data_IF_018726683533
#
_entry.id   IF_018726683533
#
_cell.length_a   1.000
_cell.length_b   1.000
_cell.length_c   1.000
_cell.angle_alpha   90.00
_cell.angle_beta   90.00
_cell.angle_gamma   90.00
#
_symmetry.space_group_name_H-M   'P 1'
#
loop_
_entity.id
_entity.type
_entity.pdbx_description
1 polymer ?
#
# COMPACT_ATOMS: atom_id res chain seq x y z
N UNK A 1 4.69 58.08 -17.92
CA UNK A 1 3.85 56.79 -17.78
C UNK A 1 2.54 57.28 -17.63
N UNK A 2 1.49 57.16 -18.30
CA UNK A 2 0.24 57.74 -18.29
C UNK A 2 -0.26 55.95 -17.86
N UNK A 3 -0.70 56.46 -16.63
CA UNK A 3 -1.32 55.10 -16.39
C UNK A 3 -2.98 54.86 -16.85
N UNK A 4 -3.11 54.30 -17.51
CA UNK A 4 -4.77 54.41 -18.26
C UNK A 4 -5.32 53.49 -16.93
N UNK A 5 -6.36 54.51 -16.96
CA UNK A 5 -7.06 54.03 -15.31
C UNK A 5 -8.22 52.91 -15.59
N UNK A 6 -8.91 53.05 -17.27
CA UNK A 6 -9.12 51.96 -17.86
C UNK A 6 -8.91 50.51 -17.72
N UNK A 7 -7.63 50.67 -17.84
CA UNK A 7 -6.97 49.27 -17.87
C UNK A 7 -6.93 48.94 -16.35
N UNK A 8 -6.47 49.45 -15.40
CA UNK A 8 -6.24 48.98 -14.02
C UNK A 8 -7.70 48.82 -13.83
N UNK A 9 -8.66 49.65 -13.77
CA UNK A 9 -10.26 49.23 -13.37
C UNK A 9 -10.54 47.39 -14.23
N UNK A 10 -10.26 47.67 -15.68
CA UNK A 10 -10.27 45.87 -16.02
C UNK A 10 -9.61 44.99 -15.59
N UNK A 11 -8.23 45.13 -14.94
CA UNK A 11 -7.52 43.96 -14.39
C UNK A 11 -8.42 43.67 -13.18
N UNK A 12 -8.45 44.89 -12.34
CA UNK A 12 -8.57 44.78 -10.95
C UNK A 12 -10.40 44.23 -10.88
N UNK A 13 -11.20 43.82 -12.17
CA UNK A 13 -12.39 43.74 -12.08
C UNK A 13 -12.14 42.47 -12.37
N UNK A 14 -10.95 42.02 -13.06
CA UNK A 14 -10.78 40.44 -13.48
C UNK A 14 -10.27 39.47 -12.58
N UNK A 15 -9.15 40.27 -12.41
CA UNK A 15 -8.84 39.53 -10.56
C UNK A 15 -10.05 39.17 -9.63
N UNK A 16 -10.19 40.61 -9.60
CA UNK A 16 -11.34 40.23 -8.28
C UNK A 16 -13.12 39.17 -8.51
N UNK A 17 -13.10 38.73 -10.10
CA UNK A 17 -13.86 37.79 -10.38
C UNK A 17 -12.88 36.45 -10.47
N UNK A 18 -11.77 36.36 -10.72
CA UNK A 18 -10.89 35.12 -10.53
C UNK A 18 -10.69 34.28 -9.31
N UNK A 19 -10.66 35.71 -8.26
CA UNK A 19 -10.72 34.90 -6.79
C UNK A 19 -11.58 34.39 -6.28
N UNK A 20 -12.74 34.21 -6.24
CA UNK A 20 -13.77 33.76 -6.09
C UNK A 20 -13.89 32.50 -6.78
N UNK A 21 -13.90 32.46 -8.67
CA UNK A 21 -13.60 31.61 -8.78
C UNK A 21 -12.51 30.32 -8.69
N UNK A 22 -11.67 30.65 -8.29
CA UNK A 22 -10.56 29.78 -7.90
C UNK A 22 -10.95 29.15 -6.45
N UNK A 23 -11.44 30.25 -5.62
CA UNK A 23 -12.28 29.57 -4.33
C UNK A 23 -13.45 28.27 -4.58
N UNK A 24 -14.16 28.72 -5.68
CA UNK A 24 -15.25 28.16 -5.24
C UNK A 24 -14.84 27.25 -6.47
N UNK A 25 -13.84 26.69 -7.74
CA UNK A 25 -13.66 26.21 -8.20
C UNK A 25 -14.11 24.82 -8.34
N UNK A 26 -13.95 24.11 -7.18
CA UNK A 26 -14.49 22.67 -7.14
C UNK A 26 -15.58 22.45 -6.94
N UNK A 27 -17.02 23.94 -6.63
CA UNK A 27 -18.58 23.94 -6.99
C UNK A 27 -18.37 24.17 -7.77
N UNK A 28 -18.29 25.44 -8.64
CA UNK A 28 -18.94 25.90 -10.01
C UNK A 28 -18.50 24.53 -11.10
N UNK A 29 -17.23 24.19 -11.12
CA UNK A 29 -16.55 23.17 -11.67
C UNK A 29 -17.11 21.40 -11.58
N UNK A 30 -17.97 21.68 -10.72
CA UNK A 30 -18.21 20.41 -10.13
C UNK A 30 -19.60 19.50 -11.28
N UNK A 31 -19.71 19.60 -12.12
CA UNK A 31 -20.38 19.32 -13.02
C UNK A 31 -19.23 18.88 -14.18
N UNK A 32 -17.83 19.24 -14.64
CA UNK A 32 -17.09 18.27 -15.29
C UNK A 32 -16.18 17.22 -14.20
N UNK A 33 -16.06 17.56 -12.96
CA UNK A 33 -15.46 17.08 -11.92
C UNK A 33 -16.43 15.64 -11.58
N UNK A 34 -17.90 16.12 -12.01
CA UNK A 34 -18.65 14.91 -11.80
C UNK A 34 -18.99 13.55 -12.72
N UNK A 35 -18.52 14.25 -13.94
CA UNK A 35 -17.88 12.61 -15.22
C UNK A 35 -16.57 12.31 -14.89
N UNK A 36 -16.05 11.97 -14.01
CA UNK A 36 -15.23 10.70 -14.24
C UNK A 36 -15.31 9.98 -14.51
N UNK A 37 -14.64 9.15 -15.92
CA UNK A 37 -15.11 8.17 -16.60
C UNK A 37 -14.55 6.68 -15.08
N UNK A 38 -15.82 6.33 -14.61
CA UNK A 38 -15.60 4.77 -13.91
C UNK A 38 -15.11 3.65 -14.48
N UNK A 39 -15.09 3.45 -15.60
CA UNK A 39 -14.53 2.48 -16.42
C UNK A 39 -12.72 3.32 -16.56
N UNK A 40 -12.40 3.91 -16.70
CA UNK A 40 -10.38 4.24 -16.68
C UNK A 40 -10.82 4.24 -15.38
N UNK A 41 -11.40 4.72 -14.16
CA UNK A 41 -10.92 4.49 -13.07
C UNK A 41 -10.77 2.82 -12.32
N UNK A 42 -11.49 2.38 -12.86
CA UNK A 42 -11.74 1.02 -12.28
C UNK A 42 -10.65 -0.30 -13.28
N UNK A 43 -10.11 0.33 -14.31
CA UNK A 43 -9.31 -0.01 -15.01
C UNK A 43 -7.69 -0.05 -14.42
N UNK A 44 -7.67 1.24 -14.24
CA UNK A 44 -6.53 2.39 -13.14
C UNK A 44 -6.25 1.65 -12.17
N UNK A 45 -7.21 1.29 -11.35
CA UNK A 45 -7.38 0.59 -10.11
C UNK A 45 -7.31 -0.85 -10.37
N UNK A 46 -6.86 -1.78 -11.10
CA UNK A 46 -6.90 -2.81 -11.51
C UNK A 46 -5.48 -3.32 -12.09
N UNK A 47 -5.06 -2.28 -12.94
CA UNK A 47 -3.87 -2.31 -12.78
C UNK A 47 -2.77 -1.93 -12.16
N UNK A 48 -2.93 -0.78 -10.90
CA UNK A 48 -2.31 -0.52 -10.27
C UNK A 48 -2.17 -1.75 -8.83
N UNK A 49 -2.94 -2.40 -8.64
CA UNK A 49 -3.00 -3.70 -7.89
C UNK A 49 -2.55 -4.78 -8.40
N UNK A 50 -2.56 -5.37 -10.10
CA UNK A 50 -1.84 -6.22 -10.38
C UNK A 50 -0.35 -6.04 -10.34
N UNK A 51 -0.26 -4.64 -10.53
CA UNK A 51 1.32 -4.44 -10.86
C UNK A 51 1.62 -4.49 -9.02
N UNK A 52 1.52 -3.73 -8.35
CA UNK A 52 1.69 -3.45 -7.07
C UNK A 52 1.72 -4.74 -6.30
N UNK A 53 0.41 -5.60 -6.37
CA UNK A 53 0.43 -6.24 -5.32
C UNK A 53 0.08 -7.53 -6.46
N UNK A 54 1.00 -8.12 -7.02
CA UNK A 54 0.72 -9.44 -8.28
C UNK A 54 0.80 -10.69 -7.11
N UNK A 55 0.78 -11.05 -6.30
CA UNK A 55 0.62 -12.10 -5.24
C UNK A 55 -0.45 -12.28 -5.14
N UNK A 56 -1.47 -11.16 -4.74
CA UNK A 56 -2.84 -11.22 -4.28
C UNK A 56 -3.85 -11.17 -5.17
N UNK A 57 -4.59 -12.00 -5.58
CA UNK A 57 -6.23 -11.95 -6.07
C UNK A 57 -7.30 -11.15 -5.82
N UNK A 58 -7.37 -10.22 -6.44
CA UNK A 58 -8.79 -9.29 -5.99
C UNK A 58 -10.16 -9.73 -6.70
N UNK A 59 -11.27 -9.74 -5.73
CA UNK A 59 -12.67 -10.04 -6.59
C UNK A 59 -12.95 -8.24 -6.40
N UNK A 60 -13.47 -8.07 -7.67
CA UNK A 60 -13.86 -6.56 -8.04
C UNK A 60 -15.19 -7.14 -8.31
N UNK A 61 -16.37 -8.11 -7.47
CA UNK A 61 -18.28 -7.86 -7.40
C UNK A 61 -18.90 -6.77 -6.83
N UNK A 62 -18.07 -5.85 -6.03
CA UNK A 62 -18.64 -4.79 -5.55
C UNK A 62 -18.61 -3.64 -6.63
N UNK A 63 -17.92 -3.78 -7.93
CA UNK A 63 -18.49 -3.20 -9.30
C UNK A 63 -19.94 -3.11 -9.38
N UNK A 64 -20.34 -4.98 -9.37
CA UNK A 64 -21.89 -5.06 -9.75
C UNK A 64 -23.13 -4.89 -8.61
N UNK A 65 -22.47 -4.59 -7.10
CA UNK A 65 -23.12 -4.02 -6.13
C UNK A 65 -23.50 -3.19 -6.06
N UNK A 66 -22.64 -2.08 -6.48
CA UNK A 66 -23.03 -0.48 -6.48
C UNK A 66 -23.49 -0.20 -7.60
N UNK A 67 -23.79 -1.20 -8.44
CA UNK A 67 -24.31 -0.48 -9.71
C UNK A 67 -25.72 0.88 -9.56
N UNK A 68 -26.18 0.47 -8.25
CA UNK A 68 -27.46 1.41 -8.53
C UNK A 68 -27.06 2.95 -7.67
N UNK A 69 -25.98 3.09 -7.24
CA UNK A 69 -25.09 3.96 -6.61
C UNK A 69 -25.41 5.24 -7.40
N UNK A 70 -25.76 6.27 -7.66
CA UNK A 70 -25.73 7.23 -8.67
C UNK A 70 -24.26 8.51 -8.81
N UNK A 71 -24.10 8.23 -7.52
CA UNK A 71 -22.69 9.77 -7.36
C UNK A 71 -21.25 8.84 -7.71
N UNK A 72 -20.60 8.97 -8.62
CA UNK A 72 -19.44 8.49 -8.59
C UNK A 72 -18.23 8.14 -7.65
N UNK A 73 -18.39 9.32 -6.57
CA UNK A 73 -17.54 9.46 -6.09
C UNK A 73 -18.00 8.45 -4.77
N UNK A 74 -19.53 8.11 -4.56
CA UNK A 74 -19.74 7.24 -4.12
C UNK A 74 -19.32 6.01 -3.91
N UNK A 75 -19.43 4.95 -5.27
CA UNK A 75 -18.78 4.27 -5.89
C UNK A 75 -17.92 3.87 -5.98
N UNK A 76 -16.68 4.88 -6.38
CA UNK A 76 -15.47 4.72 -6.38
C UNK A 76 -14.93 4.25 -4.74
N UNK A 77 -15.38 5.63 -3.74
CA UNK A 77 -14.73 5.28 -2.78
C UNK A 77 -15.46 3.72 -1.88
N UNK A 78 -16.56 3.20 -2.19
CA UNK A 78 -16.90 2.02 -1.65
C UNK A 78 -15.58 1.00 -2.26
N UNK A 79 -15.60 0.88 -3.48
CA UNK A 79 -14.74 -0.01 -4.49
C UNK A 79 -13.30 -0.13 -3.51
N UNK A 80 -12.65 1.37 -3.52
CA UNK A 80 -11.24 1.33 -3.19
C UNK A 80 -11.95 0.33 -1.78
N UNK A 81 -12.70 1.15 -0.71
CA UNK A 81 -12.78 0.46 1.07
C UNK A 81 -12.76 -1.08 0.99
N UNK A 82 -13.40 -1.67 -0.48
CA UNK A 82 -13.67 -3.42 -0.61
C UNK A 82 -12.28 -3.68 -0.86
N UNK A 83 -11.25 -3.02 -2.10
CA UNK A 83 -10.19 -3.48 -1.80
C UNK A 83 -9.10 -3.76 -0.74
N UNK A 84 -8.93 -2.50 -0.06
CA UNK A 84 -8.39 -2.31 1.38
C UNK A 84 -8.88 -3.57 2.08
N UNK A 85 -10.03 -3.83 2.22
CA UNK A 85 -10.43 -4.78 3.07
C UNK A 85 -9.70 -5.78 2.91
N UNK A 86 -10.29 -6.15 1.42
CA UNK A 86 -9.43 -7.39 0.60
C UNK A 86 -8.31 -7.63 0.99
N UNK A 87 -7.40 -6.12 0.72
CA UNK A 87 -6.15 -6.66 1.32
C UNK A 87 -5.66 -6.98 2.85
N UNK A 88 -6.58 -6.45 3.53
CA UNK A 88 -5.79 -6.28 4.82
C UNK A 88 -6.07 -7.91 5.29
N UNK A 89 -7.59 -8.24 4.62
CA UNK A 89 -7.76 -10.01 5.53
C UNK A 89 -7.16 -11.09 4.35
N UNK A 90 -6.64 -10.90 3.73
CA UNK A 90 -6.12 -11.67 2.56
C UNK A 90 -5.40 -12.45 3.34
N UNK A 91 -5.76 -14.07 3.58
CA UNK A 91 -5.14 -15.08 3.98
C UNK A 91 -3.65 -15.79 3.32
N UNK A 92 -2.74 -14.87 3.90
CA UNK A 92 -1.32 -15.40 4.11
C UNK A 92 -0.54 -16.42 5.05
N UNK A 93 0.13 -17.81 4.27
CA UNK A 93 0.79 -18.90 5.14
C UNK A 93 2.34 -18.07 4.35
N UNK A 94 2.70 -18.10 5.60
CA UNK A 94 4.56 -17.79 5.27
C UNK A 94 4.94 -18.76 4.78
N UNK A 95 5.59 -18.65 3.82
CA UNK A 95 6.46 -19.71 2.57
C UNK A 95 7.78 -19.38 3.50
N UNK A 96 8.54 -20.27 3.46
CA UNK A 96 9.72 -20.66 4.06
C UNK A 96 10.71 -21.35 2.52
N UNK A 97 11.76 -20.85 2.35
CA UNK A 97 12.31 -22.00 1.39
C UNK A 97 13.11 -22.81 1.84
N UNK A 98 12.08 -24.27 1.74
CA UNK A 98 12.40 -25.39 2.11
C UNK A 98 13.83 -26.36 1.49
N UNK A 99 13.84 -25.70 0.30
CA UNK A 99 14.59 -26.56 -0.78
C UNK A 99 16.15 -25.59 -0.66
N UNK A 100 16.48 -24.74 0.67
CA UNK A 100 18.15 -24.39 0.58
C UNK A 100 18.56 -25.65 1.14
N UNK A 101 19.80 -25.58 0.40
CA UNK A 101 20.71 -27.13 1.08
C UNK A 101 21.05 -26.91 2.14
N UNK A 102 20.99 -27.65 3.10
CA UNK A 102 21.44 -27.56 4.38
C UNK A 102 22.82 -26.84 4.63
N UNK A 103 23.91 -27.28 3.85
CA UNK A 103 25.00 -26.81 3.87
C UNK A 103 25.09 -24.95 3.98
N UNK A 104 24.14 -24.36 3.44
CA UNK A 104 23.55 -23.02 3.29
C UNK A 104 23.50 -22.68 4.48
N UNK A 105 22.28 -23.26 5.37
CA UNK A 105 21.34 -22.64 6.85
C UNK A 105 22.70 -22.19 7.74
N UNK A 106 21.96 -21.07 8.32
CA UNK A 106 22.90 -20.46 9.41
C UNK A 106 22.95 -21.82 10.57
N UNK A 107 23.21 -22.44 10.88
CA UNK A 107 23.07 -23.91 11.66
C UNK A 107 23.79 -22.89 13.48
N UNK A 108 23.51 -23.63 14.18
CA UNK A 108 23.46 -23.42 16.01
C UNK A 108 23.19 -22.12 16.60
N UNK A 109 22.30 -21.25 15.36
CA UNK A 109 21.40 -19.72 16.10
C UNK A 109 19.84 -21.02 16.77
N UNK A 110 19.36 -21.93 16.39
CA UNK A 110 18.11 -22.20 16.76
C UNK A 110 17.99 -22.62 18.16
N UNK A 111 19.20 -23.62 18.64
CA UNK A 111 19.66 -24.02 20.11
C UNK A 111 19.76 -22.28 21.02
N UNK A 112 20.62 -21.50 20.58
CA UNK A 112 20.83 -20.39 21.08
C UNK A 112 19.02 -19.57 20.94
N UNK A 113 18.94 -19.37 19.69
CA UNK A 113 17.33 -18.95 19.85
C UNK A 113 16.17 -18.65 20.82
N UNK A 114 16.30 -19.83 21.47
CA UNK A 114 15.26 -20.57 22.53
C UNK A 114 15.59 -20.23 23.73
N UNK A 115 17.04 -20.33 23.97
CA UNK A 115 17.87 -19.86 24.94
C UNK A 115 17.67 -18.19 25.57
N UNK A 116 18.45 -17.75 24.74
CA UNK A 116 18.67 -16.76 24.45
C UNK A 116 18.23 -15.77 23.07
N UNK A 117 17.13 -15.41 22.90
CA UNK A 117 16.80 -14.89 21.41
C UNK A 117 17.41 -13.78 21.25
N UNK A 118 18.91 -13.17 21.11
CA UNK A 118 19.31 -12.02 20.92
C UNK A 118 19.87 -12.05 19.70
N UNK A 119 19.34 -10.94 18.81
CA UNK A 119 19.54 -10.24 17.46
C UNK A 119 21.54 -10.83 17.00
N UNK A 120 21.25 -11.88 15.70
CA UNK A 120 22.84 -12.68 15.42
C UNK A 120 24.01 -11.31 15.35
N UNK A 121 25.31 -11.12 15.25
CA UNK A 121 25.94 -10.01 15.02
C UNK A 121 25.65 -9.77 13.20
N UNK A 122 25.90 -10.36 12.27
CA UNK A 122 25.59 -10.91 11.07
C UNK A 122 23.49 -10.36 10.65
N UNK A 123 23.16 -9.88 11.19
CA UNK A 123 21.75 -9.71 11.13
C UNK A 123 21.37 -9.53 9.90
N UNK A 124 22.12 -8.11 9.48
CA UNK A 124 22.19 -7.18 8.37
C UNK A 124 22.35 -7.99 6.94
N UNK A 125 23.37 -8.89 7.62
CA UNK A 125 24.29 -9.71 5.86
C UNK A 125 22.66 -10.26 5.56
N UNK A 126 22.10 -11.38 6.82
CA UNK A 126 21.04 -12.48 6.55
C UNK A 126 20.24 -11.56 6.12
N UNK A 127 19.43 -10.36 6.26
CA UNK A 127 18.23 -9.68 5.77
C UNK A 127 18.39 -9.39 4.55
N UNK A 128 19.64 -8.76 4.32
CA UNK A 128 19.99 -8.99 2.90
C UNK A 128 20.00 -9.95 2.31
N UNK A 129 20.55 -10.93 2.64
CA UNK A 129 20.27 -12.36 1.55
C UNK A 129 18.66 -12.26 1.42
N UNK A 130 17.99 -12.76 2.69
CA UNK A 130 16.33 -12.78 2.61
C UNK A 130 16.07 -12.36 1.31
N UNK A 131 16.25 -10.54 1.46
CA UNK A 131 15.85 -9.61 0.22
C UNK A 131 15.80 -10.38 -0.75
N UNK A 132 17.20 -10.46 -0.82
CA UNK A 132 17.76 -10.98 -2.58
C UNK A 132 17.02 -12.43 -2.66
N UNK A 133 17.46 -13.25 -1.86
CA UNK A 133 16.40 -14.56 -2.36
C UNK A 133 15.17 -14.16 -2.21
N UNK A 134 14.59 -13.38 -1.75
CA UNK A 134 12.89 -13.07 -2.35
C UNK A 134 12.71 -11.72 -3.64
N UNK A 135 13.69 -12.22 -4.44
CA UNK A 135 13.36 -11.04 -5.21
C UNK A 135 13.73 -9.35 -5.55
N UNK A 136 14.01 -9.48 -4.41
CA UNK A 136 13.71 -7.98 -3.70
C UNK A 136 12.37 -7.77 -3.48
N UNK A 137 11.19 -8.83 -2.98
CA UNK A 137 9.45 -8.82 -3.56
C UNK A 137 9.57 -8.58 -1.73
N UNK A 138 7.83 -8.22 -1.69
CA UNK A 138 7.35 -8.54 -0.26
C UNK A 138 7.02 -9.93 -0.37
N UNK A 139 6.83 -10.55 0.94
CA UNK A 139 6.63 -12.42 0.51
C UNK A 139 4.71 -12.69 0.76
N UNK A 140 4.53 -11.78 1.34
CA UNK A 140 3.13 -11.66 1.35
C UNK A 140 2.44 -10.99 0.06
N UNK A 141 2.86 -9.81 -0.25
CA UNK A 141 1.89 -9.27 -1.61
C UNK A 141 2.57 -9.37 -2.54
N UNK A 142 3.96 -9.68 -3.03
CA UNK A 142 4.72 -9.92 -3.89
C UNK A 142 5.02 -7.82 -4.27
N UNK A 143 4.91 -7.13 -3.78
CA UNK A 143 5.28 -5.45 -3.75
C UNK A 143 6.88 -5.42 -4.17
N UNK A 144 7.57 -4.73 -5.14
CA UNK A 144 8.66 -4.51 -5.18
C UNK A 144 9.73 -3.91 -3.94
N UNK A 145 10.27 -4.04 -3.17
CA UNK A 145 11.33 -3.07 -1.77
C UNK A 145 12.27 -3.03 -2.04
N UNK A 146 12.50 -1.63 -1.44
CA UNK A 146 14.19 -1.59 -1.60
C UNK A 146 14.64 -1.93 0.16
N UNK A 147 16.02 -2.45 -0.09
CA UNK A 147 16.55 -3.12 1.44
C UNK A 147 15.94 -2.18 2.66
N UNK A 148 16.22 -0.91 2.21
CA UNK A 148 16.05 -0.18 3.61
C UNK A 148 14.41 0.36 4.07
N UNK A 149 13.57 0.07 3.06
CA UNK A 149 12.19 -0.37 3.70
C UNK A 149 11.85 -1.50 3.68
N UNK A 150 12.65 -2.39 3.75
CA UNK A 150 12.19 -3.73 4.22
C UNK A 150 12.04 -3.98 6.19
N UNK A 151 11.08 -4.62 5.77
CA UNK A 151 10.58 -5.22 7.72
C UNK A 151 10.43 -6.62 7.35
N UNK A 152 10.90 -7.31 8.56
CA UNK A 152 11.35 -8.88 8.76
C UNK A 152 10.23 -9.22 9.86
N UNK A 153 9.76 -10.51 9.19
CA UNK A 153 9.10 -11.19 10.92
C UNK A 153 9.51 -13.22 10.44
N UNK A 154 8.98 -13.73 10.81
CA UNK A 154 9.83 -15.11 10.77
C UNK A 154 8.35 -15.99 10.49
N UNK A 155 8.98 -17.00 9.96
CA UNK A 155 7.79 -17.73 9.58
C UNK A 155 7.49 -19.09 10.69
N UNK A 156 8.40 -19.19 11.59
CA UNK A 156 8.43 -19.63 12.97
C UNK A 156 9.09 -18.76 14.30
N UNK A 157 7.90 -17.92 15.26
CA UNK A 157 8.75 -16.87 15.89
C UNK A 157 9.49 -17.70 16.93
N UNK A 158 10.15 -16.88 16.93
CA UNK A 158 11.67 -16.80 17.84
C UNK A 158 11.31 -16.90 19.15
N UNK A 159 10.14 -16.93 19.88
CA UNK A 159 9.64 -16.92 21.37
C UNK A 159 9.24 -18.71 21.33
N UNK A 160 8.63 -19.10 19.78
CA UNK A 160 8.32 -20.29 19.52
C UNK A 160 9.13 -21.71 19.44
N UNK A 161 10.62 -21.05 19.37
CA UNK A 161 11.74 -22.01 19.02
C UNK A 161 12.39 -21.86 17.84
N UNK A 162 11.79 -20.59 16.67
CA UNK A 162 12.45 -20.49 15.80
C UNK A 162 13.46 -19.77 15.96
N UNK A 163 14.58 -19.81 14.96
CA UNK A 163 15.96 -19.17 14.75
C UNK A 163 15.90 -18.06 13.72
N UNK A 164 17.23 -17.56 14.12
CA UNK A 164 17.69 -16.75 13.01
C UNK A 164 18.44 -16.93 11.42
N UNK A 165 17.98 -18.39 11.41
CA UNK A 165 18.30 -18.89 10.35
C UNK A 165 17.68 -18.03 8.59
N UNK A 166 18.30 -18.13 7.89
CA UNK A 166 18.48 -17.54 6.64
C UNK A 166 16.71 -18.38 5.83
N UNK A 167 15.96 -19.20 6.17
CA UNK A 167 14.59 -19.87 5.81
C UNK A 167 13.49 -19.54 6.61
N UNK A 168 14.00 -18.96 7.78
CA UNK A 168 13.11 -18.69 8.80
C UNK A 168 12.96 -17.28 8.85
N UNK A 169 13.51 -16.35 7.92
CA UNK A 169 13.64 -14.91 7.53
C UNK A 169 12.59 -14.84 6.35
N UNK A 170 11.38 -14.08 6.80
CA UNK A 170 10.73 -13.42 5.67
C UNK A 170 10.49 -11.82 5.66
N UNK A 171 10.62 -11.26 4.31
CA UNK A 171 10.66 -10.25 4.32
C UNK A 171 9.28 -9.91 3.48
N UNK A 172 8.86 -8.46 4.26
CA UNK A 172 7.72 -7.82 4.01
C UNK A 172 7.84 -6.37 3.79
N UNK A 173 7.07 -5.53 3.15
CA UNK A 173 6.65 -4.23 3.00
C UNK A 173 5.74 -3.47 4.42
N UNK A 174 6.07 -2.48 4.34
CA UNK A 174 5.15 -1.42 5.70
C UNK A 174 3.80 -2.08 5.68
N UNK A 175 3.03 -1.96 4.56
CA UNK A 175 1.84 -2.31 4.73
C UNK A 175 1.76 -4.13 5.60
N UNK A 176 1.80 -4.29 5.00
CA UNK A 176 1.82 -5.88 5.20
C UNK A 176 2.55 -6.46 6.60
N UNK A 177 3.63 -5.85 6.76
CA UNK A 177 4.38 -5.70 8.36
C UNK A 177 3.29 -5.06 9.15
N UNK A 178 2.72 -3.96 8.82
CA UNK A 178 1.27 -3.31 9.32
C UNK A 178 0.33 -4.37 9.90
N UNK A 179 -0.71 -4.61 8.70
CA UNK A 179 -1.43 -6.20 8.98
C UNK A 179 -1.04 -6.98 10.06
N UNK A 180 0.09 -7.99 9.52
CA UNK A 180 0.32 -9.08 10.67
C UNK A 180 0.28 -8.55 12.16
N UNK A 181 0.65 -7.58 12.17
CA UNK A 181 1.37 -7.00 13.42
C UNK A 181 0.27 -6.17 14.36
N UNK A 182 -0.90 -5.72 13.41
CA UNK A 182 -2.00 -4.97 14.22
C UNK A 182 -3.09 -5.96 15.20
N UNK A 183 -3.46 -5.18 16.11
CA UNK A 183 -3.93 -5.90 17.07
C UNK A 183 -5.93 -5.47 16.68
N UNK A 184 -5.77 -4.10 15.86
CA UNK A 184 -7.06 -3.75 16.04
C UNK A 184 -7.45 -2.96 14.08
N UNK A 185 -8.29 -4.20 13.45
CA UNK A 185 -8.07 -3.72 12.52
C UNK A 185 -8.71 -2.43 11.77
N UNK A 186 -9.44 -2.20 12.32
CA UNK A 186 -9.53 -0.42 11.84
C UNK A 186 -8.47 0.36 12.02
N UNK A 187 -7.90 0.40 12.92
CA UNK A 187 -6.67 1.37 12.82
C UNK A 187 -5.52 1.02 12.19
N UNK A 188 -5.66 -0.39 11.51
CA UNK A 188 -4.43 -1.16 10.68
C UNK A 188 -5.20 -0.50 9.81
N UNK A 189 -6.28 -0.87 8.59
CA UNK A 189 -6.62 -0.33 7.69
C UNK A 189 -6.17 0.95 7.26
N UNK A 190 -6.71 1.69 8.56
CA UNK A 190 -6.54 3.57 8.39
C UNK A 190 -5.02 3.84 8.07
N UNK A 191 -4.12 3.42 8.77
CA UNK A 191 -2.86 3.43 8.71
C UNK A 191 -1.29 2.91 7.68
N UNK A 192 -2.78 1.91 6.74
CA UNK A 192 -2.16 1.86 5.23
C UNK A 192 -1.66 2.90 4.39
N UNK A 193 -0.27 2.50 3.41
CA UNK A 193 -0.04 3.56 2.53
C UNK A 193 -0.93 3.25 1.26
N UNK A 194 -1.33 1.75 1.19
CA UNK A 194 -2.36 1.77 0.46
C UNK A 194 -3.66 2.46 0.09
N UNK A 195 -4.02 2.43 1.74
CA UNK A 195 -5.25 3.45 1.94
C UNK A 195 -5.42 4.69 1.21
N UNK A 196 -4.09 5.57 1.95
CA UNK A 196 -3.86 7.04 1.63
C UNK A 196 -3.54 7.30 0.00
N UNK A 197 -2.88 6.11 -0.82
CA UNK A 197 -2.51 6.67 -1.99
C UNK A 197 -3.98 6.11 -2.79
N UNK A 198 -4.51 4.83 -2.58
CA UNK A 198 -6.16 4.60 -3.38
C UNK A 198 -6.67 5.69 -3.28
N UNK A 199 -6.85 6.31 -2.41
CA UNK A 199 -7.93 7.45 -1.86
C UNK A 199 -7.69 9.16 -2.31
N UNK A 200 -6.67 9.06 -3.09
CA UNK A 200 -6.12 9.83 -3.28
C UNK A 200 -6.43 10.17 -4.88
N UNK A 201 -6.53 8.58 -5.48
CA UNK A 201 -7.73 8.59 -6.75
C UNK A 201 -9.13 8.86 -6.62
N UNK A 202 -9.61 8.49 -5.49
CA UNK A 202 -10.58 9.39 -5.32
C UNK A 202 -11.25 10.61 -5.13
N UNK A 203 -10.19 11.00 -4.56
CA UNK A 203 -9.54 12.39 -4.30
C UNK A 203 -10.11 13.89 -5.40
N UNK A 204 -9.47 12.77 -6.54
CA UNK A 204 -9.10 13.52 -8.06
C UNK A 204 -8.02 14.68 -8.36
#
# INVERSE_FOLDING_TARGET
LKLDLTFIILASLLIACLIPLYIYRRKVFSFSYKTGDLDLFIKDLKEYMQRNHPKMSFDYSIIEKTKDEKDIRIKETLIVEDIINQFYYYEYEKETQKDIPREKHWTGYEEKSFSNPKVPSDWKERRKLAWQRDENKCNRCGTKIRLEDTFTTFAKDISKGGGYNFENIIILCSDCNKVINSQNPKNGIASLQLNESLMKYVAG
#
